data_IF_977893169074
#
_entry.id   IF_977893169074
#
_cell.length_a   1.000
_cell.length_b   1.000
_cell.length_c   1.000
_cell.angle_alpha   90.00
_cell.angle_beta   90.00
_cell.angle_gamma   90.00
#
_symmetry.space_group_name_H-M   'P 1'
#
loop_
_entity.id
_entity.type
_entity.pdbx_description
1 polymer ?
#
# COMPACT_ATOMS: atom_id res chain seq x y z
N UNK A 1 -50.27 2.45 -77.02
CA UNK A 1 -49.57 2.61 -76.15
C UNK A 1 -50.32 2.91 -74.56
N UNK A 2 -51.25 2.60 -74.60
CA UNK A 2 -51.80 1.61 -73.38
C UNK A 2 -51.00 0.81 -72.47
N UNK A 3 -51.07 -0.28 -73.31
CA UNK A 3 -50.86 -2.22 -72.94
C UNK A 3 -49.03 -2.24 -72.28
N UNK A 4 -48.16 -1.08 -72.82
CA UNK A 4 -46.68 -1.34 -72.55
C UNK A 4 -46.55 -0.68 -71.22
N UNK A 5 -47.17 0.38 -70.59
CA UNK A 5 -46.94 1.04 -69.12
C UNK A 5 -48.01 0.22 -68.49
N UNK A 6 -48.50 -0.41 -68.58
CA UNK A 6 -49.42 -1.05 -67.19
C UNK A 6 -48.43 -2.82 -67.50
N UNK A 7 -47.48 -3.09 -68.41
CA UNK A 7 -46.58 -4.02 -68.02
C UNK A 7 -45.29 -3.28 -67.11
N UNK A 8 -44.85 -2.29 -67.60
CA UNK A 8 -43.95 -1.29 -66.98
C UNK A 8 -44.43 -1.72 -66.00
N UNK A 9 -45.52 -0.94 -65.13
CA UNK A 9 -46.08 -0.79 -63.85
C UNK A 9 -46.35 -2.14 -62.83
N UNK A 10 -46.29 -3.31 -63.76
CA UNK A 10 -46.26 -4.47 -63.26
C UNK A 10 -44.88 -4.91 -62.95
N UNK A 11 -44.23 -4.72 -63.65
CA UNK A 11 -42.68 -4.97 -63.05
C UNK A 11 -42.10 -4.52 -62.28
N UNK A 12 -42.00 -3.61 -62.66
CA UNK A 12 -41.46 -2.25 -60.85
C UNK A 12 -42.47 -2.78 -60.21
N UNK A 13 -43.66 -2.86 -59.77
CA UNK A 13 -44.19 -3.49 -58.36
C UNK A 13 -43.82 -4.96 -58.26
N UNK A 14 -43.49 -5.77 -58.84
CA UNK A 14 -42.64 -7.13 -58.54
C UNK A 14 -41.52 -7.03 -58.23
N UNK A 15 -40.82 -6.10 -58.87
CA UNK A 15 -39.25 -5.47 -58.39
C UNK A 15 -38.91 -5.07 -56.64
N UNK A 16 -40.59 -4.22 -56.85
CA UNK A 16 -40.08 -3.79 -55.41
C UNK A 16 -40.71 -4.31 -53.89
N UNK A 17 -41.65 -5.24 -54.87
CA UNK A 17 -42.21 -6.94 -53.47
C UNK A 17 -40.84 -7.62 -53.43
N UNK A 18 -40.20 -7.91 -54.51
CA UNK A 18 -38.84 -8.65 -54.31
C UNK A 18 -37.27 -8.16 -53.83
N UNK A 19 -37.62 -7.08 -54.06
CA UNK A 19 -36.82 -6.40 -53.17
C UNK A 19 -37.38 -6.08 -51.51
N UNK A 20 -37.92 -5.87 -50.91
CA UNK A 20 -38.71 -6.05 -49.97
C UNK A 20 -38.85 -7.44 -49.40
N UNK A 21 -38.91 -8.79 -49.77
CA UNK A 21 -38.73 -9.49 -49.59
C UNK A 21 -37.46 -10.00 -49.08
N UNK A 22 -36.24 -10.05 -50.14
CA UNK A 22 -35.03 -10.10 -49.92
C UNK A 22 -34.24 -9.14 -48.95
N UNK A 23 -34.73 -7.81 -48.17
CA UNK A 23 -34.74 -7.34 -47.56
C UNK A 23 -35.26 -7.58 -45.98
N UNK A 24 -36.43 -8.70 -45.87
CA UNK A 24 -37.14 -9.24 -44.52
C UNK A 24 -35.98 -10.31 -44.49
N UNK A 25 -36.09 -11.18 -45.22
CA UNK A 25 -35.26 -12.11 -45.68
C UNK A 25 -33.86 -11.59 -44.96
N UNK A 26 -32.82 -10.98 -45.49
CA UNK A 26 -31.92 -10.15 -45.12
C UNK A 26 -31.82 -9.61 -43.47
N UNK A 27 -32.57 -9.10 -42.81
CA UNK A 27 -33.32 -8.88 -41.68
C UNK A 27 -33.68 -9.83 -40.63
N UNK A 28 -34.34 -10.86 -40.78
CA UNK A 28 -34.63 -11.79 -40.01
C UNK A 28 -33.86 -13.03 -40.38
N UNK A 29 -32.34 -12.83 -41.28
CA UNK A 29 -31.32 -13.72 -41.03
C UNK A 29 -30.05 -13.07 -40.21
N UNK A 30 -30.20 -11.86 -40.27
CA UNK A 30 -29.32 -11.14 -38.92
C UNK A 30 -30.24 -11.42 -38.00
N UNK A 31 -31.37 -11.39 -37.87
CA UNK A 31 -31.61 -11.71 -36.16
C UNK A 31 -31.54 -13.54 -35.99
N UNK A 32 -31.12 -14.60 -36.83
CA UNK A 32 -31.07 -15.48 -36.57
C UNK A 32 -29.83 -16.00 -36.29
N UNK A 33 -28.93 -14.94 -36.64
CA UNK A 33 -27.09 -14.86 -36.86
C UNK A 33 -26.52 -13.73 -35.35
N UNK A 34 -27.52 -13.23 -34.80
CA UNK A 34 -26.74 -12.84 -33.44
C UNK A 34 -27.35 -13.20 -32.46
N UNK A 35 -28.46 -15.00 -32.62
CA UNK A 35 -28.36 -15.63 -31.64
C UNK A 35 -27.46 -17.04 -31.69
N UNK A 36 -26.15 -17.24 -31.47
CA UNK A 36 -25.80 -18.40 -30.71
C UNK A 36 -24.26 -18.48 -31.19
N UNK A 37 -23.28 -17.34 -30.63
CA UNK A 37 -22.56 -17.64 -29.58
C UNK A 37 -22.64 -17.03 -28.28
N UNK A 38 -22.72 -17.75 -27.79
CA UNK A 38 -22.53 -17.97 -25.54
C UNK A 38 -21.67 -18.18 -25.39
N UNK A 39 -20.65 -17.41 -26.08
CA UNK A 39 -19.82 -17.18 -24.98
C UNK A 39 -19.79 -15.45 -24.42
N UNK A 40 -20.30 -16.26 -22.84
CA UNK A 40 -20.54 -14.72 -22.25
C UNK A 40 -18.55 -14.77 -21.26
N UNK A 41 -18.44 -13.29 -21.71
CA UNK A 41 -16.97 -12.51 -21.36
C UNK A 41 -16.72 -12.80 -20.76
N UNK A 42 -15.35 -12.96 -19.66
CA UNK A 42 -15.34 -13.18 -18.73
C UNK A 42 -15.61 -12.18 -17.58
N UNK A 43 -16.37 -12.39 -16.06
CA UNK A 43 -16.84 -11.58 -15.25
C UNK A 43 -15.72 -10.73 -14.65
N UNK A 44 -15.82 -9.40 -14.37
CA UNK A 44 -14.78 -8.68 -13.66
C UNK A 44 -14.47 -9.50 -12.53
N UNK A 45 -14.77 -10.69 -11.70
CA UNK A 45 -14.01 -11.46 -10.62
C UNK A 45 -13.05 -12.31 -11.71
N UNK A 46 -13.36 -13.12 -12.67
CA UNK A 46 -12.20 -13.80 -13.37
C UNK A 46 -11.35 -13.32 -13.89
N UNK A 47 -11.55 -11.95 -14.42
CA UNK A 47 -10.26 -10.43 -14.71
C UNK A 47 -9.47 -10.27 -13.65
N UNK A 48 -9.91 -9.88 -12.63
CA UNK A 48 -9.18 -10.04 -10.76
C UNK A 48 -8.52 -11.10 -10.77
N UNK A 49 -9.06 -11.88 -10.57
CA UNK A 49 -8.51 -13.59 -10.60
C UNK A 49 -6.70 -13.39 -11.79
N UNK A 50 -7.40 -13.11 -13.12
CA UNK A 50 -6.40 -13.74 -14.11
C UNK A 50 -5.42 -12.51 -13.72
N UNK A 51 -6.23 -11.36 -13.53
CA UNK A 51 -4.71 -9.90 -13.09
C UNK A 51 -3.25 -10.43 -11.89
N UNK A 52 -4.37 -11.02 -10.80
CA UNK A 52 -3.55 -11.45 -9.84
C UNK A 52 -2.97 -12.65 -9.52
N UNK A 53 -3.05 -13.83 -10.53
CA UNK A 53 -2.70 -15.14 -10.35
C UNK A 53 -2.98 -15.86 -9.21
N UNK A 54 -4.53 -15.39 -9.25
CA UNK A 54 -5.19 -16.09 -7.99
C UNK A 54 -6.20 -17.44 -8.64
N UNK A 55 -6.27 -18.32 -7.85
CA UNK A 55 -7.14 -19.64 -7.72
C UNK A 55 -7.63 -19.83 -6.55
N UNK A 56 -8.16 -20.24 -6.71
CA UNK A 56 -9.39 -21.54 -5.85
C UNK A 56 -9.67 -22.51 -5.95
N UNK A 57 -10.26 -23.36 -4.90
CA UNK A 57 -10.93 -24.74 -5.20
C UNK A 57 -12.37 -24.21 -5.02
N UNK A 58 -13.38 -24.93 -5.26
CA UNK A 58 -14.75 -24.47 -5.46
C UNK A 58 -15.65 -23.87 -4.48
N UNK A 59 -15.54 -24.40 -3.26
CA UNK A 59 -16.03 -24.10 -2.30
C UNK A 59 -15.72 -22.56 -1.53
N UNK A 60 -14.10 -22.23 -1.77
CA UNK A 60 -13.10 -21.19 -1.46
C UNK A 60 -13.43 -20.20 -2.50
N UNK A 61 -13.74 -20.05 -3.80
CA UNK A 61 -14.06 -19.09 -4.83
C UNK A 61 -15.12 -18.43 -4.78
N UNK A 62 -16.45 -19.17 -4.33
CA UNK A 62 -17.81 -18.66 -3.67
C UNK A 62 -17.51 -17.63 -2.21
N UNK A 63 -16.78 -18.13 -1.67
CA UNK A 63 -16.70 -17.10 -0.68
C UNK A 63 -15.81 -15.67 -0.70
N UNK A 64 -14.51 -16.24 -1.61
CA UNK A 64 -13.87 -15.07 -1.83
C UNK A 64 -14.34 -13.98 -2.88
N UNK A 65 -15.63 -14.86 -3.85
CA UNK A 65 -16.32 -13.82 -4.65
C UNK A 65 -16.90 -13.05 -4.01
N UNK A 66 -18.24 -13.12 -3.07
CA UNK A 66 -18.92 -12.36 -1.90
C UNK A 66 -17.88 -11.83 -1.48
N UNK A 67 -16.95 -11.91 -0.47
CA UNK A 67 -16.07 -10.96 -0.05
C UNK A 67 -15.29 -9.49 -0.72
N UNK A 68 -15.18 -10.44 -2.11
CA UNK A 68 -14.73 -9.18 -3.24
C UNK A 68 -15.73 -8.06 -3.95
N UNK A 69 -17.27 -8.43 -3.93
CA UNK A 69 -18.11 -8.06 -4.26
C UNK A 69 -18.64 -6.78 -3.06
N UNK A 70 -18.47 -7.25 -1.86
CA UNK A 70 -18.45 -6.41 -0.87
C UNK A 70 -17.67 -5.20 -0.58
N UNK A 71 -16.38 -5.48 -1.10
CA UNK A 71 -15.11 -5.16 -0.63
C UNK A 71 -15.56 -3.84 -2.11
N UNK A 72 -15.90 -4.20 -3.94
CA UNK A 72 -16.02 -3.45 -4.82
C UNK A 72 -17.04 -2.46 -3.82
N UNK A 73 -18.31 -2.83 -3.53
CA UNK A 73 -19.39 -1.84 -3.13
C UNK A 73 -18.70 -0.75 -2.21
N UNK A 74 -18.02 -0.94 -1.37
CA UNK A 74 -17.43 -0.47 -0.90
C UNK A 74 -16.24 1.07 -1.20
N UNK A 75 -15.57 0.30 -2.09
CA UNK A 75 -14.61 1.10 -3.05
C UNK A 75 -15.62 2.26 -3.83
N UNK A 76 -16.42 2.13 -4.62
CA UNK A 76 -17.85 2.35 -5.57
C UNK A 76 -18.15 3.68 -4.79
N UNK A 77 -18.56 3.43 -3.49
CA UNK A 77 -19.10 4.33 -2.42
C UNK A 77 -18.65 5.61 -2.01
N UNK A 78 -17.34 4.98 -1.84
CA UNK A 78 -16.18 5.87 -1.45
C UNK A 78 -15.61 7.06 -2.51
N UNK A 79 -15.57 6.35 -3.73
CA UNK A 79 -15.36 6.91 -4.96
C UNK A 79 -16.60 7.78 -5.26
N UNK A 80 -17.60 7.31 -4.88
CA UNK A 80 -18.89 8.62 -5.31
C UNK A 80 -18.52 9.44 -5.04
N UNK A 81 -18.74 9.52 -3.27
CA UNK A 81 -18.27 10.38 -2.85
C UNK A 81 -16.68 11.26 -2.83
N UNK A 82 -16.05 10.98 -3.24
CA UNK A 82 -14.85 11.62 -3.88
C UNK A 82 -14.87 12.61 -4.52
N UNK A 83 -15.77 11.70 -5.92
CA UNK A 83 -16.26 12.81 -7.21
C UNK A 83 -17.16 13.99 -6.59
N UNK A 84 -17.67 13.76 -5.36
CA UNK A 84 -18.81 14.92 -4.97
C UNK A 84 -18.39 16.05 -4.00
N UNK A 85 -16.78 15.94 -4.52
CA UNK A 85 -15.99 16.14 -3.05
C UNK A 85 -16.11 16.01 -1.65
N UNK A 86 -16.77 15.20 -1.42
CA UNK A 86 -17.25 15.09 0.17
C UNK A 86 -16.21 13.71 0.83
N UNK A 87 -15.35 13.68 0.19
CA UNK A 87 -14.10 12.69 0.70
C UNK A 87 -12.81 13.20 -0.16
N UNK A 88 -11.58 12.98 0.67
CA UNK A 88 -10.45 13.43 -0.23
C UNK A 88 -9.67 12.81 -0.42
N UNK A 89 -9.97 11.21 -0.62
CA UNK A 89 -8.89 10.15 -1.18
C UNK A 89 -10.27 9.28 -2.43
N UNK A 90 -9.44 8.44 -3.14
CA UNK A 90 -10.09 7.73 -3.39
C UNK A 90 -9.72 6.11 -3.65
N UNK A 91 -10.61 5.42 -3.68
CA UNK A 91 -10.20 3.37 -3.57
C UNK A 91 -10.22 2.88 -4.95
N UNK A 92 -9.35 1.84 -4.40
CA UNK A 92 -9.58 0.70 -5.72
C UNK A 92 -8.71 -0.51 -5.71
N UNK A 93 -9.48 -1.11 -6.81
CA UNK A 93 -9.79 -2.92 -6.17
C UNK A 93 -8.11 -2.88 -6.68
N UNK A 94 -7.17 -3.42 -5.23
CA UNK A 94 -6.12 -4.39 -5.76
C UNK A 94 -5.90 -5.76 -4.96
N UNK A 95 -4.71 -6.25 -4.96
CA UNK A 95 -4.24 -7.71 -5.14
C UNK A 95 -5.33 -8.70 -3.48
N UNK A 96 -5.56 -7.27 -3.04
CA UNK A 96 -6.41 -8.02 -1.80
C UNK A 96 -7.77 -7.81 -1.46
N UNK A 97 -8.32 -7.55 -2.80
CA UNK A 97 -9.98 -7.71 -3.19
C UNK A 97 -10.55 -8.63 -2.13
N UNK A 98 -10.04 -9.85 -1.96
CA UNK A 98 -10.76 -10.97 -1.54
C UNK A 98 -10.71 -11.33 -0.21
N UNK A 99 -10.01 -10.00 0.64
CA UNK A 99 -9.45 -9.99 2.11
C UNK A 99 -10.88 -9.87 2.87
N UNK A 100 -11.33 -10.59 3.99
CA UNK A 100 -11.89 -9.68 4.72
C UNK A 100 -11.30 -8.84 5.74
N UNK A 101 -11.48 -7.66 6.45
CA UNK A 101 -10.89 -6.96 7.25
C UNK A 101 -10.31 -7.55 8.23
N UNK A 102 -11.00 -8.62 9.03
CA UNK A 102 -10.30 -9.81 10.38
C UNK A 102 -9.48 -10.76 9.77
N UNK A 103 -9.76 -11.20 8.38
CA UNK A 103 -8.93 -12.28 7.98
C UNK A 103 -7.56 -11.76 7.23
N UNK A 104 -7.63 -10.46 6.87
CA UNK A 104 -6.38 -9.82 6.50
C UNK A 104 -5.20 -9.57 7.58
N UNK A 105 -5.91 -9.55 8.95
CA UNK A 105 -5.15 -9.11 9.97
C UNK A 105 -4.62 -10.35 10.72
N UNK A 106 -5.86 -11.22 10.59
CA UNK A 106 -5.82 -12.87 11.68
C UNK A 106 -5.60 -13.77 10.77
N UNK A 107 -6.11 -14.14 9.49
CA UNK A 107 -5.28 -15.18 8.92
C UNK A 107 -4.46 -15.17 7.74
N UNK A 108 -3.74 -14.53 7.65
CA UNK A 108 -2.85 -14.43 6.57
C UNK A 108 -1.46 -14.49 7.46
N UNK A 109 -1.43 -14.32 8.57
CA UNK A 109 -0.53 -14.58 9.44
C UNK A 109 0.20 -12.71 9.61
N UNK A 110 -0.54 -11.95 9.83
CA UNK A 110 0.16 -10.61 9.67
C UNK A 110 0.43 -9.71 8.59
N UNK A 111 -0.30 -8.97 7.93
CA UNK A 111 -0.47 -7.79 6.59
C UNK A 111 0.40 -6.73 7.79
N UNK A 112 0.24 -6.86 8.79
CA UNK A 112 0.49 -5.73 9.65
C UNK A 112 1.16 -6.58 10.85
N UNK A 113 2.64 -6.22 10.81
CA UNK A 113 3.89 -6.71 11.68
C UNK A 113 3.55 -6.17 13.03
N UNK A 114 3.26 -5.30 14.22
CA UNK A 114 3.19 -4.58 14.93
C UNK A 114 2.19 -5.31 16.38
N UNK A 115 3.03 -6.36 16.88
CA UNK A 115 2.58 -6.76 17.81
C UNK A 115 2.00 -6.88 18.91
N UNK A 116 0.54 -6.56 19.56
CA UNK A 116 0.55 -5.67 20.99
C UNK A 116 0.50 -6.92 22.42
N UNK A 117 1.55 -7.60 21.52
CA UNK A 117 1.51 -8.91 22.67
C UNK A 117 3.00 -8.42 23.57
N UNK A 118 2.79 -8.44 24.67
CA UNK A 118 3.85 -8.34 25.66
C UNK A 118 4.60 -6.81 25.71
N UNK A 119 4.76 -6.24 27.02
CA UNK A 119 6.01 -5.06 27.18
C UNK A 119 6.93 -4.40 26.46
N UNK A 120 6.16 -3.67 26.25
CA UNK A 120 7.28 -1.96 25.67
C UNK A 120 8.09 -2.43 27.17
N UNK A 121 8.89 -3.06 27.31
CA UNK A 121 10.24 -2.86 28.69
C UNK A 121 10.63 -1.49 28.74
N UNK A 122 10.02 -0.52 29.37
CA UNK A 122 10.27 0.92 29.69
C UNK A 122 11.45 1.07 28.87
N UNK A 123 11.48 1.62 27.83
CA UNK A 123 12.82 2.42 27.42
C UNK A 123 12.64 4.24 28.23
N UNK A 124 13.01 4.55 28.78
CA UNK A 124 12.91 5.26 29.50
C UNK A 124 14.03 6.32 29.35
N UNK A 125 14.69 5.70 28.36
CA UNK A 125 16.39 6.65 28.29
C UNK A 125 16.37 6.98 26.56
N UNK A 126 15.50 6.46 25.32
CA UNK A 126 15.61 6.83 24.39
C UNK A 126 14.59 8.16 23.81
N UNK A 127 14.38 8.98 24.44
CA UNK A 127 13.62 9.85 23.93
C UNK A 127 14.37 11.21 23.47
N UNK A 128 13.78 11.18 22.13
CA UNK A 128 14.61 13.00 22.42
C UNK A 128 14.43 14.03 23.12
N UNK A 129 15.65 14.76 23.67
CA UNK A 129 15.76 16.13 24.15
C UNK A 129 14.99 16.88 23.21
N UNK A 130 13.82 17.93 23.80
CA UNK A 130 13.27 18.56 22.41
C UNK A 130 14.61 19.84 22.14
N UNK A 131 15.46 19.91 22.97
CA UNK A 131 16.92 20.95 22.59
C UNK A 131 17.67 19.86 21.23
N UNK A 132 17.72 19.03 21.14
CA UNK A 132 18.43 18.28 19.95
C UNK A 132 17.98 18.66 18.44
N UNK A 133 16.45 18.88 18.58
CA UNK A 133 15.88 19.31 17.44
C UNK A 133 15.97 21.06 17.18
N UNK A 134 16.39 21.14 16.04
CA UNK A 134 16.62 22.64 16.01
C UNK A 134 15.00 23.07 15.43
N UNK A 135 14.90 23.88 15.79
CA UNK A 135 12.78 23.90 16.08
C UNK A 135 12.89 25.26 15.06
N UNK A 136 11.34 24.95 14.56
CA UNK A 136 11.11 26.09 13.07
C UNK A 136 11.64 25.90 11.93
N UNK A 137 12.67 24.74 11.53
CA UNK A 137 13.19 24.64 9.67
C UNK A 137 11.63 24.27 9.32
N UNK A 138 10.50 23.46 9.94
CA UNK A 138 9.29 23.00 9.20
C UNK A 138 8.47 24.63 9.66
N UNK A 139 8.91 25.07 10.17
CA UNK A 139 7.91 26.64 10.80
C UNK A 139 7.43 27.75 9.21
N UNK A 140 8.45 27.37 8.49
CA UNK A 140 8.66 28.46 7.20
C UNK A 140 7.89 27.62 6.26
N UNK A 141 7.20 26.53 6.12
CA UNK A 141 6.36 25.95 5.08
C UNK A 141 7.02 25.50 3.86
N UNK A 142 8.34 24.78 4.10
CA UNK A 142 8.97 23.93 3.57
C UNK A 142 8.27 22.58 3.09
N UNK A 143 7.65 22.23 1.99
CA UNK A 143 7.46 20.60 1.75
C UNK A 143 9.15 20.10 1.28
N UNK A 144 8.81 18.83 2.25
CA UNK A 144 9.94 17.44 2.47
C UNK A 144 9.12 16.71 1.37
N UNK A 145 10.30 16.43 0.46
CA UNK A 145 9.70 14.92 -0.51
C UNK A 145 10.82 14.53 -0.82
N UNK A 146 11.30 13.26 0.13
CA UNK A 146 12.94 12.30 -0.09
C UNK A 146 12.69 11.45 -1.06
N UNK A 147 11.68 11.14 -1.93
CA UNK A 147 11.38 10.06 -2.58
C UNK A 147 12.21 11.54 -4.00
N UNK A 148 12.66 12.24 -4.09
CA UNK A 148 12.73 13.55 -5.37
C UNK A 148 14.67 13.60 -4.94
N UNK A 149 15.26 13.20 -4.07
CA UNK A 149 16.00 13.51 -3.26
C UNK A 149 17.65 12.46 -2.96
N UNK A 150 16.84 11.19 -3.70
CA UNK A 150 17.85 10.05 -3.79
C UNK A 150 17.94 9.24 -2.64
N UNK A 151 16.87 9.37 -1.32
CA UNK A 151 17.16 9.12 -0.14
C UNK A 151 16.43 7.82 0.47
N UNK A 152 15.75 7.21 -0.64
CA UNK A 152 14.55 6.35 -0.58
C UNK A 152 14.84 5.34 -2.07
N UNK A 153 14.88 4.07 -1.41
CA UNK A 153 14.99 3.06 -1.97
C UNK A 153 13.67 2.95 -2.87
N UNK A 154 13.89 1.63 -3.78
CA UNK A 154 12.39 1.35 -4.78
C UNK A 154 11.17 0.74 -3.53
N UNK A 155 9.99 0.78 -3.98
CA UNK A 155 9.11 0.21 -3.31
C UNK A 155 8.83 -1.55 -2.74
N UNK A 156 9.25 -2.25 -2.26
CA UNK A 156 9.22 -3.56 -1.73
C UNK A 156 7.71 -4.24 -1.32
N UNK A 157 7.67 -5.31 -1.42
CA UNK A 157 6.50 -5.79 -1.29
C UNK A 157 6.88 -7.01 0.28
N UNK A 158 6.50 -6.79 1.26
CA UNK A 158 6.33 -7.91 2.44
C UNK A 158 5.84 -8.89 1.86
N UNK A 159 4.71 -9.24 1.01
CA UNK A 159 4.18 -10.45 1.01
C UNK A 159 3.04 -10.61 2.18
N UNK A 160 2.56 -11.97 2.30
CA UNK A 160 1.78 -12.23 3.40
C UNK A 160 2.65 -12.32 4.57
N UNK A 161 3.54 -12.20 4.55
CA UNK A 161 4.65 -11.98 6.04
C UNK A 161 4.21 -10.66 7.09
N UNK A 162 4.33 -10.68 8.38
CA UNK A 162 4.02 -9.69 9.29
C UNK A 162 5.28 -8.52 9.33
N UNK A 163 6.19 -8.68 8.51
CA UNK A 163 7.70 -8.31 8.35
C UNK A 163 7.67 -6.47 8.27
N UNK A 164 6.38 -5.74 7.96
CA UNK A 164 5.97 -4.78 7.88
C UNK A 164 7.41 -3.46 9.00
N UNK A 165 7.44 -4.16 9.91
CA UNK A 165 8.52 -3.20 11.10
C UNK A 165 9.88 -4.14 10.45
N UNK A 166 10.37 -4.53 9.17
CA UNK A 166 11.65 -4.84 9.14
C UNK A 166 11.68 -3.72 7.81
N UNK A 167 10.95 -4.00 7.11
CA UNK A 167 10.77 -3.03 5.83
C UNK A 167 10.81 -1.33 6.18
N UNK A 168 10.02 -0.88 7.52
CA UNK A 168 10.14 0.53 7.93
C UNK A 168 11.44 0.96 8.46
N UNK A 169 12.27 -0.16 9.30
CA UNK A 169 13.48 -0.27 9.86
C UNK A 169 15.13 0.14 8.86
N UNK A 170 14.26 -0.77 7.49
CA UNK A 170 15.62 -0.51 6.57
C UNK A 170 15.79 0.63 5.55
N UNK A 171 14.24 0.76 5.75
CA UNK A 171 13.76 2.37 4.75
C UNK A 171 14.72 3.40 5.52
N UNK A 172 14.56 3.36 6.56
CA UNK A 172 15.01 4.91 7.68
C UNK A 172 16.23 4.38 7.96
N UNK A 173 17.34 3.53 7.90
CA UNK A 173 18.76 2.96 7.60
C UNK A 173 19.40 3.37 6.74
N UNK A 174 18.79 2.92 5.18
CA UNK A 174 18.99 3.09 3.90
C UNK A 174 18.92 4.80 3.69
N UNK A 175 18.18 5.61 4.37
CA UNK A 175 17.99 7.10 4.51
C UNK A 175 19.83 7.51 4.97
N UNK A 176 19.38 6.93 6.11
CA UNK A 176 20.78 7.52 6.75
C UNK A 176 21.98 7.29 6.00
N UNK A 177 21.95 6.28 5.29
CA UNK A 177 23.11 5.84 5.24
C UNK A 177 23.95 6.57 3.83
N UNK A 178 22.61 6.80 3.25
CA UNK A 178 23.17 7.87 1.83
C UNK A 178 22.94 9.61 2.17
N UNK A 179 22.46 9.40 3.34
CA UNK A 179 22.52 10.79 3.76
C UNK A 179 24.23 11.07 3.99
N UNK A 180 24.98 9.94 4.96
CA UNK A 180 26.24 9.89 5.48
C UNK A 180 27.59 9.74 4.37
N UNK A 181 26.48 8.90 3.32
CA UNK A 181 27.81 8.30 1.55
C UNK A 181 27.44 8.66 0.84
N UNK A 182 26.46 8.95 0.60
CA UNK A 182 26.18 9.38 -0.69
C UNK A 182 25.67 8.22 -1.54
N UNK A 183 25.60 6.79 -1.21
CA UNK A 183 24.90 6.07 -1.68
C UNK A 183 24.24 5.24 -0.74
N UNK A 184 23.29 4.55 -1.99
CA UNK A 184 21.55 4.14 -2.08
C UNK A 184 21.53 2.94 -1.54
N UNK A 185 21.74 2.16 -0.53
CA UNK A 185 22.32 0.43 -0.71
C UNK A 185 20.52 0.00 -0.38
N UNK A 186 20.17 -1.04 -0.84
CA UNK A 186 18.97 -1.39 -0.36
C UNK A 186 19.39 -2.65 0.90
N UNK A 187 18.71 -2.53 1.74
CA UNK A 187 19.08 -3.59 3.33
C UNK A 187 18.38 -4.45 3.07
N UNK A 188 18.75 -5.68 3.65
CA UNK A 188 18.06 -7.17 4.04
C UNK A 188 16.87 -6.65 5.05
N UNK A 189 15.88 -7.06 4.61
CA UNK A 189 14.50 -7.28 5.30
C UNK A 189 14.49 -8.39 6.02
N UNK A 190 14.93 -9.33 5.31
CA UNK A 190 15.24 -10.92 5.54
C UNK A 190 15.96 -11.28 6.91
N UNK A 191 17.44 -10.52 6.86
CA UNK A 191 18.12 -10.60 7.66
C UNK A 191 17.65 -10.24 8.88
N UNK A 192 17.13 -9.14 9.29
CA UNK A 192 16.07 -8.86 10.26
C UNK A 192 15.29 -9.93 10.50
N UNK A 193 14.21 -10.26 10.02
CA UNK A 193 12.92 -11.62 9.77
C UNK A 193 13.68 -12.57 10.81
N UNK A 194 15.06 -13.20 10.26
CA UNK A 194 15.22 -14.27 10.60
C UNK A 194 16.27 -14.15 11.67
N UNK A 195 17.00 -13.53 12.07
CA UNK A 195 18.10 -13.28 13.39
C UNK A 195 17.82 -12.41 14.33
N UNK A 196 16.56 -11.94 14.19
CA UNK A 196 16.83 -10.66 15.14
C UNK A 196 15.22 -11.14 17.05
N UNK A 197 15.22 -12.37 16.43
CA UNK A 197 14.33 -13.18 17.19
C UNK A 197 14.78 -12.78 18.91
N UNK A 198 16.19 -12.93 19.27
CA UNK A 198 16.50 -13.29 20.47
C UNK A 198 16.76 -11.36 20.49
N UNK A 199 16.28 -10.63 20.12
CA UNK A 199 15.79 -9.00 20.45
C UNK A 199 14.50 -8.85 20.76
N UNK A 200 13.48 -9.55 20.54
CA UNK A 200 12.14 -9.92 20.58
C UNK A 200 11.12 -9.77 19.38
N UNK A 201 12.32 -9.75 18.42
CA UNK A 201 11.15 -9.87 17.27
C UNK A 201 10.90 -10.92 17.00
N UNK A 202 9.22 -11.24 16.22
CA UNK A 202 8.47 -12.70 15.74
C UNK A 202 8.66 -13.26 14.07
N UNK A 203 9.91 -12.11 13.34
CA UNK A 203 9.98 -12.55 12.01
C UNK A 203 8.54 -12.33 11.39
N UNK A 204 7.61 -13.36 10.74
CA UNK A 204 6.51 -12.71 10.03
C UNK A 204 5.35 -12.62 11.11
N UNK A 205 5.35 -13.12 12.22
CA UNK A 205 4.53 -12.58 13.33
C UNK A 205 4.80 -11.28 14.10
N UNK A 206 5.39 -10.73 13.28
CA UNK A 206 6.21 -9.28 13.96
C UNK A 206 6.79 -8.69 14.63
N UNK A 207 6.66 -7.55 14.84
CA UNK A 207 7.78 -6.38 15.86
C UNK A 207 7.38 -5.23 16.25
N UNK A 208 7.97 -4.97 17.36
CA UNK A 208 8.01 -2.98 17.67
C UNK A 208 9.56 -3.05 16.88
N UNK A 209 9.68 -1.86 16.17
CA UNK A 209 10.87 -1.61 15.11
C UNK A 209 11.89 -0.90 16.08
N UNK A 210 11.70 -0.66 16.95
CA UNK A 210 12.83 -0.57 18.03
C UNK A 210 13.91 -1.93 18.22
N UNK A 211 13.42 -3.14 18.68
CA UNK A 211 13.72 -4.58 18.85
C UNK A 211 14.45 -4.61 17.73
N UNK A 212 14.27 -4.12 16.13
CA UNK A 212 15.50 -4.41 15.17
C UNK A 212 16.41 -3.33 15.28
N UNK A 213 16.07 -2.10 15.42
CA UNK A 213 17.70 -1.44 15.39
C UNK A 213 18.32 -2.36 16.29
N UNK A 214 17.64 -2.54 18.04
CA UNK A 214 18.56 -2.98 19.15
C UNK A 214 19.34 -3.97 18.67
N UNK A 215 18.89 -4.91 17.37
CA UNK A 215 19.50 -6.29 16.27
C UNK A 215 20.50 -5.24 15.58
N UNK A 216 20.35 -4.46 14.84
CA UNK A 216 21.50 -3.44 14.12
C UNK A 216 22.46 -3.02 14.83
N UNK A 217 22.26 -2.10 15.93
CA UNK A 217 23.28 -1.55 16.63
C UNK A 217 24.17 -3.02 17.28
N UNK A 218 23.67 -4.14 17.76
CA UNK A 218 24.72 -5.03 18.04
C UNK A 218 25.09 -6.01 17.24
N UNK A 219 24.86 -5.90 15.83
CA UNK A 219 25.27 -6.82 14.81
C UNK A 219 25.69 -6.15 13.65
N UNK A 220 24.85 -5.38 13.21
CA UNK A 220 24.71 -4.56 11.78
C UNK A 220 23.37 -5.05 10.66
N UNK A 221 23.71 -4.93 9.55
CA UNK A 221 22.66 -5.53 8.83
C UNK A 221 23.55 -5.51 7.44
N UNK A 222 23.21 -6.80 6.33
CA UNK A 222 23.29 -6.91 5.23
C UNK A 222 22.23 -6.51 4.12
N UNK A 223 23.22 -5.93 2.74
CA UNK A 223 22.29 -5.57 1.83
C UNK A 223 21.06 -7.02 1.66
N UNK A 224 20.44 -6.32 0.86
CA UNK A 224 18.94 -7.36 0.13
C UNK A 224 19.83 -8.01 -1.16
N UNK A 225 20.64 -7.72 -1.33
CA UNK A 225 21.54 -8.40 -2.88
C UNK A 225 22.26 -9.67 -2.11
N UNK A 226 23.19 -10.08 -1.04
CA UNK A 226 23.58 -10.89 -0.43
C UNK A 226 22.87 -11.94 0.53
N UNK A 227 21.45 -11.01 1.67
CA UNK A 227 20.31 -11.48 1.96
C UNK A 227 19.20 -11.47 1.12
N UNK A 228 18.47 -12.01 0.13
CA UNK A 228 17.26 -11.29 -0.35
C UNK A 228 16.05 -11.77 0.05
N UNK A 229 14.84 -10.92 0.34
CA UNK A 229 13.80 -11.25 0.44
C UNK A 229 13.08 -12.52 0.10
N UNK A 230 12.66 -13.46 1.38
CA UNK A 230 11.28 -14.57 1.05
C UNK A 230 10.32 -14.32 1.16
N UNK A 231 9.57 -13.57 1.58
CA UNK A 231 8.63 -13.53 2.37
C UNK A 231 7.77 -14.56 3.51
N UNK A 232 8.91 -15.17 3.74
CA UNK A 232 8.99 -16.26 5.17
C UNK A 232 10.05 -16.28 6.43
N UNK A 233 9.49 -17.17 7.64
CA UNK A 233 10.65 -17.28 8.75
C UNK A 233 10.81 -18.42 9.03
N UNK A 234 10.64 -19.37 8.28
CA UNK A 234 11.10 -20.63 8.48
C UNK A 234 12.16 -21.02 8.21
N UNK A 235 13.34 -19.95 7.53
CA UNK A 235 14.56 -20.21 7.28
C UNK A 235 15.28 -20.27 8.75
N UNK A 236 16.47 -20.57 8.87
CA UNK A 236 17.47 -20.11 9.59
C UNK A 236 18.39 -18.84 9.06
N UNK A 237 18.53 -18.23 10.42
CA UNK A 237 19.54 -17.15 10.07
C UNK A 237 20.85 -17.49 9.68
N UNK A 238 21.07 -16.39 8.59
CA UNK A 238 22.44 -16.72 7.18
C UNK A 238 23.45 -15.40 7.50
N UNK A 239 22.73 -14.98 8.53
CA UNK A 239 23.76 -13.47 8.67
C UNK A 239 25.28 -14.31 8.38
N UNK A 240 25.77 -13.08 7.44
CA UNK A 240 27.78 -12.98 8.01
C UNK A 240 28.09 -11.69 7.88
N UNK A 241 28.08 -11.32 9.22
CA UNK A 241 29.12 -10.30 9.61
C UNK A 241 30.30 -9.56 8.84
N UNK A 242 30.73 -10.25 7.62
CA UNK A 242 31.48 -9.95 6.95
C UNK A 242 30.98 -9.25 5.24
N UNK A 243 29.32 -9.70 5.43
CA UNK A 243 28.85 -8.68 4.12
C UNK A 243 27.76 -7.31 4.93
N UNK A 244 27.96 -7.57 5.88
CA UNK A 244 27.37 -6.48 6.40
C UNK A 244 28.08 -5.02 5.72
N UNK A 245 26.63 -4.33 5.59
CA UNK A 245 26.76 -3.23 4.60
C UNK A 245 26.32 -2.12 5.69
N UNK A 246 25.48 -2.11 6.44
CA UNK A 246 24.91 -0.86 7.30
C UNK A 246 25.36 -1.65 9.07
N UNK A 247 25.54 -0.30 9.94
CA UNK A 247 25.65 -0.50 10.98
C UNK A 247 24.97 0.77 11.75
N UNK A 248 24.39 0.55 13.18
CA UNK A 248 23.67 1.78 13.28
C UNK A 248 24.44 1.83 15.07
N UNK A 249 24.92 3.17 15.65
CA UNK A 249 25.13 3.32 17.25
C UNK A 249 23.80 3.27 17.67
N UNK A 250 22.91 4.21 17.55
CA UNK A 250 21.69 4.32 18.62
C UNK A 250 20.79 4.33 17.55
N UNK A 251 19.16 4.81 18.32
CA UNK A 251 18.21 5.30 17.60
C UNK A 251 17.41 6.26 18.68
N UNK A 252 16.32 7.02 18.09
CA UNK A 252 16.27 8.05 19.26
C UNK A 252 13.96 7.70 19.04
N UNK A 253 13.04 8.57 20.06
CA UNK A 253 11.93 8.51 19.33
C UNK A 253 11.66 9.43 19.81
N UNK A 254 10.81 10.06 18.82
CA UNK A 254 10.09 11.15 18.37
C UNK A 254 9.29 11.26 19.58
N UNK A 255 9.00 12.62 20.50
CA UNK A 255 8.24 12.75 21.39
C UNK A 255 6.25 11.89 20.71
N UNK A 256 5.76 11.49 22.21
CA UNK A 256 4.48 10.62 21.50
C UNK A 256 3.36 11.78 21.20
N UNK A 257 2.61 11.68 19.96
CA UNK A 257 1.85 12.81 19.24
C UNK A 257 2.15 14.26 18.93
N UNK A 258 3.22 14.72 18.72
CA UNK A 258 4.38 15.46 18.69
C UNK A 258 4.36 15.76 16.80
N UNK A 259 3.36 15.92 16.34
CA UNK A 259 3.59 16.00 14.37
C UNK A 259 4.59 17.29 14.27
N UNK A 260 4.66 18.14 15.46
CA UNK A 260 5.98 19.36 14.93
C UNK A 260 7.07 18.76 15.51
N UNK A 261 7.31 18.07 16.61
CA UNK A 261 8.93 17.58 16.25
C UNK A 261 8.85 16.53 15.65
N UNK A 262 8.06 15.69 15.00
CA UNK A 262 8.02 14.51 13.86
C UNK A 262 8.23 15.68 12.40
N UNK A 263 7.87 17.08 12.57
CA UNK A 263 7.85 17.22 10.73
C UNK A 263 9.71 17.91 10.94
N UNK A 264 10.14 18.17 11.77
CA UNK A 264 11.28 19.02 12.53
C UNK A 264 12.35 18.03 12.62
N UNK A 265 11.96 16.88 12.73
CA UNK A 265 13.40 15.82 12.80
C UNK A 265 13.15 15.28 11.30
N UNK A 266 12.04 15.06 10.38
CA UNK A 266 12.20 14.25 8.78
C UNK A 266 12.82 15.71 8.18
N UNK A 267 12.89 17.26 8.34
CA UNK A 267 13.72 17.90 7.80
C UNK A 267 15.00 18.14 8.15
N UNK A 268 15.09 17.40 9.51
CA UNK A 268 16.28 17.91 10.02
C UNK A 268 17.79 16.69 9.60
N UNK A 269 16.70 15.22 9.70
CA UNK A 269 17.60 13.77 10.24
C UNK A 269 17.31 12.77 8.82
N UNK A 270 16.10 13.32 8.27
CA UNK A 270 15.68 11.95 7.09
C UNK A 270 14.40 11.36 7.03
N UNK A 271 14.29 10.65 6.27
CA UNK A 271 13.11 9.30 6.94
C UNK A 271 12.82 8.78 8.02
N UNK A 272 11.86 9.01 8.82
CA UNK A 272 11.31 8.21 9.99
C UNK A 272 10.55 6.89 10.14
N UNK A 273 11.35 6.20 10.60
CA UNK A 273 10.19 5.10 11.20
C UNK A 273 8.71 5.46 11.78
N UNK A 274 7.75 4.79 11.56
CA UNK A 274 6.32 5.12 12.08
C UNK A 274 5.88 4.30 12.51
N UNK A 275 4.61 3.67 13.09
CA UNK A 275 3.54 2.75 13.14
C UNK A 275 2.53 3.94 13.22
N UNK A 276 1.60 3.07 12.26
CA UNK A 276 -0.16 3.55 11.94
C UNK A 276 -1.27 2.58 12.44
N UNK A 277 -2.54 2.93 12.70
CA UNK A 277 -3.20 2.39 12.58
C UNK A 277 -3.42 1.84 11.38
N UNK A 278 -3.60 0.51 10.77
CA UNK A 278 -3.99 0.84 9.21
C UNK A 278 -5.00 -0.45 9.29
N UNK A 279 -5.80 -0.68 10.14
CA UNK A 279 -7.14 -1.52 10.32
C UNK A 279 -8.42 -0.83 9.51
N UNK A 280 -8.43 -0.79 8.44
CA UNK A 280 -9.28 0.00 7.65
C UNK A 280 -9.24 -0.47 6.08
N UNK A 281 -10.70 -0.98 5.71
CA UNK A 281 -10.91 -1.00 4.38
C UNK A 281 -10.32 -0.13 3.77
N UNK A 282 -10.78 0.95 3.97
CA UNK A 282 -10.56 2.43 3.64
C UNK A 282 -8.76 2.92 3.38
N UNK A 283 -7.88 2.04 4.23
CA UNK A 283 -6.24 1.87 4.31
C UNK A 283 -5.99 0.67 2.96
N UNK A 284 -6.87 -0.45 3.20
CA UNK A 284 -6.24 -1.33 2.61
C UNK A 284 -6.24 -0.91 0.55
N UNK A 285 -7.62 -0.58 0.62
CA UNK A 285 -7.69 0.18 -1.00
C UNK A 285 -7.15 1.25 -1.35
N UNK A 286 -7.02 2.31 -0.25
CA UNK A 286 -6.01 3.49 -0.66
C UNK A 286 -5.70 3.31 -1.99
N UNK A 287 -5.87 4.98 -3.51
CA UNK A 287 -5.74 4.10 -3.94
C UNK A 287 -4.65 5.62 -4.39
N UNK A 288 -5.82 6.77 -4.02
CA UNK A 288 -4.90 8.55 -4.65
C UNK A 288 -5.61 9.52 -3.40
N UNK A 289 -5.12 10.56 -3.19
CA UNK A 289 -5.54 11.36 -2.31
C UNK A 289 -5.05 12.14 -1.19
N UNK A 290 -5.82 12.53 0.05
CA UNK A 290 -5.27 12.86 1.43
C UNK A 290 -5.94 12.23 1.94
N UNK A 291 -5.76 10.61 2.41
CA UNK A 291 -5.88 9.90 3.19
C UNK A 291 -6.58 10.73 4.18
N UNK A 292 -7.96 10.14 4.92
CA UNK A 292 -8.80 10.86 6.23
C UNK A 292 -9.35 10.05 6.80
N UNK A 293 -9.19 8.77 7.57
CA UNK A 293 -9.50 7.96 8.62
C UNK A 293 -10.43 8.28 9.81
N UNK A 294 -11.52 8.86 10.00
CA UNK A 294 -12.14 9.16 10.99
C UNK A 294 -12.07 8.11 12.02
N UNK A 295 -12.55 6.70 12.10
CA UNK A 295 -12.55 5.89 12.68
C UNK A 295 -10.82 5.40 13.08
N UNK A 296 -9.86 5.93 12.80
CA UNK A 296 -8.55 5.75 12.69
C UNK A 296 -8.29 5.36 14.28
N UNK A 297 -7.45 4.77 15.17
CA UNK A 297 -7.30 4.70 16.37
C UNK A 297 -5.57 4.71 17.02
N UNK A 298 -5.66 6.15 17.11
CA UNK A 298 -4.43 5.85 17.58
C UNK A 298 -3.53 5.29 18.83
N UNK A 299 -4.01 4.84 19.22
CA UNK A 299 -3.55 3.76 20.02
C UNK A 299 -3.83 2.32 20.08
N UNK A 300 -4.24 1.98 19.05
CA UNK A 300 -4.32 0.68 18.36
C UNK A 300 -3.12 0.41 17.14
N UNK A 301 -2.13 0.71 17.31
CA UNK A 301 -1.13 0.95 15.99
C UNK A 301 -0.68 -0.82 15.50
N UNK A 302 -0.84 -0.99 14.44
CA UNK A 302 -0.72 -2.25 14.20
C UNK A 302 0.18 -1.94 13.09
N UNK A 303 0.66 -1.01 12.16
CA UNK A 303 1.51 -1.60 10.54
C UNK A 303 2.50 -0.38 10.37
N UNK A 304 3.84 -0.84 10.61
CA UNK A 304 4.82 0.53 10.51
C UNK A 304 4.95 0.47 9.06
N UNK A 305 5.13 1.72 8.86
CA UNK A 305 5.78 1.98 7.39
C UNK A 305 6.94 3.28 7.32
N UNK A 306 7.44 4.27 6.34
CA UNK A 306 8.35 4.79 6.54
C UNK A 306 7.57 6.11 6.24
N UNK A 307 7.92 7.11 6.93
CA UNK A 307 7.69 8.33 7.28
C UNK A 307 9.05 9.01 5.55
N UNK A 308 8.97 9.95 4.49
CA UNK A 308 9.54 10.00 3.64
C UNK A 308 9.32 11.42 3.01
N UNK A 309 8.18 12.22 3.83
CA UNK A 309 8.07 13.44 3.58
C UNK A 309 6.35 13.87 4.19
N UNK A 310 6.63 15.57 4.01
CA UNK A 310 5.17 16.21 3.84
C UNK A 310 4.92 17.66 3.22
N UNK A 311 3.87 18.16 2.73
CA UNK A 311 3.36 19.12 2.03
C UNK A 311 2.30 19.35 2.38
N UNK A 312 1.38 20.01 1.66
CA UNK A 312 0.09 21.04 1.56
C UNK A 312 -0.31 21.07 0.13
N UNK A 313 -1.63 20.70 0.24
CA UNK A 313 -2.91 20.67 -0.86
C UNK A 313 -3.62 21.37 -1.19
N UNK A 314 -3.71 22.67 -1.53
CA UNK A 314 -5.26 23.22 -1.35
C UNK A 314 -5.26 23.50 0.11
N UNK A 315 -4.46 24.01 0.76
CA UNK A 315 -5.24 24.40 1.88
C UNK A 315 -5.04 22.96 3.10
N UNK A 316 -4.78 21.68 2.36
CA UNK A 316 -4.51 20.56 3.29
C UNK A 316 -3.59 19.79 3.80
N UNK A 317 -3.00 19.85 4.30
CA UNK A 317 -1.61 19.18 4.73
C UNK A 317 -1.50 18.02 5.10
N UNK A 318 -0.22 17.45 4.26
CA UNK A 318 -0.92 16.36 4.48
C UNK A 318 1.03 15.34 4.59
N UNK A 319 1.10 14.04 5.23
CA UNK A 319 2.57 13.69 5.61
C UNK A 319 2.24 12.62 4.25
N UNK A 320 3.60 12.14 4.03
CA UNK A 320 3.85 11.37 2.69
C UNK A 320 4.28 9.71 3.45
N UNK A 321 3.95 8.75 3.13
CA UNK A 321 4.16 7.65 3.86
C UNK A 321 4.88 6.69 2.78
N UNK A 322 6.04 5.58 2.96
CA UNK A 322 6.11 4.71 2.15
C UNK A 322 5.64 3.12 2.49
N UNK A 323 4.67 2.51 1.97
CA UNK A 323 4.49 1.56 2.68
C UNK A 323 5.36 0.09 1.89
N UNK A 324 5.10 -0.82 2.34
CA UNK A 324 5.77 -2.15 2.36
C UNK A 324 4.37 -3.50 1.33
N UNK A 325 3.71 -2.81 0.77
CA UNK A 325 2.41 -3.40 -0.43
C UNK A 325 3.06 -3.75 -1.91
N UNK A 326 4.11 -2.90 -2.18
CA UNK A 326 4.46 -3.01 -3.74
C UNK A 326 3.88 -1.91 -4.25
N UNK A 327 4.26 -1.58 -5.43
CA UNK A 327 4.12 0.00 -6.16
C UNK A 327 2.62 -0.48 -6.66
N UNK A 328 1.87 -1.23 -6.49
CA UNK A 328 0.27 -1.46 -7.34
C UNK A 328 -0.67 -1.00 -5.97
N UNK A 329 -0.32 -0.43 -5.08
CA UNK A 329 -0.93 -0.05 -4.00
C UNK A 329 -1.16 1.28 -3.66
N UNK A 330 -1.48 1.94 -3.37
CA UNK A 330 -1.39 3.58 -3.52
C UNK A 330 -0.94 3.67 -4.55
N UNK A 331 -0.10 5.72 -4.15
CA UNK A 331 -0.07 6.49 -5.39
C UNK A 331 1.52 5.71 -5.27
N UNK A 332 1.57 4.70 -6.11
CA UNK A 332 2.73 4.36 -7.00
C UNK A 332 3.92 3.39 -5.48
N UNK A 333 2.54 2.81 -4.37
CA UNK A 333 3.51 2.48 -3.35
C UNK A 333 3.37 3.51 -2.11
N UNK A 334 2.86 4.69 -2.19
CA UNK A 334 2.77 5.84 -1.04
C UNK A 334 1.84 5.93 -0.90
N UNK A 335 1.54 6.68 -0.31
CA UNK A 335 0.34 7.71 0.35
C UNK A 335 0.15 8.26 1.25
N UNK A 336 -0.52 9.41 0.72
CA UNK A 336 -0.63 10.72 1.40
C UNK A 336 -1.59 10.82 2.59
N UNK A 337 -1.22 11.23 3.74
CA UNK A 337 -2.66 11.11 4.84
C UNK A 337 -2.39 12.77 5.76
N UNK A 338 -3.37 12.92 5.96
CA UNK A 338 -4.00 14.40 6.26
C UNK A 338 -2.76 14.63 7.28
N UNK A 339 -2.30 15.25 7.77
CA UNK A 339 -1.32 15.90 8.79
C UNK A 339 -2.17 17.36 9.14
N UNK A 340 -3.18 17.24 10.38
CA UNK A 340 -3.85 18.11 10.85
C UNK A 340 -3.82 18.38 12.09
N UNK A 341 -2.43 18.39 13.07
CA UNK A 341 -1.79 18.14 14.17
C UNK A 341 -2.89 17.40 15.45
N UNK A 342 -3.71 17.06 14.77
CA UNK A 342 -5.03 15.67 15.28
C UNK A 342 -4.38 14.25 15.61
N UNK A 343 -2.78 14.14 15.18
CA UNK A 343 -2.33 12.40 14.97
C UNK A 343 -3.20 11.36 14.50
N UNK A 344 -3.30 11.76 13.08
CA UNK A 344 -4.39 10.98 12.51
C UNK A 344 -3.52 9.83 11.90
N UNK A 345 -4.58 8.67 12.66
CA UNK A 345 -4.27 7.25 12.64
C UNK A 345 -2.54 6.84 13.57
N UNK A 346 -2.75 7.59 14.71
CA UNK A 346 -1.66 7.69 15.54
C UNK A 346 -0.21 7.96 15.05
N UNK A 347 0.57 8.15 13.49
CA UNK A 347 1.33 8.48 12.92
C UNK A 347 2.68 8.79 13.73
N UNK A 348 1.79 10.08 14.77
CA UNK A 348 2.95 10.42 15.61
C UNK A 348 3.26 9.76 16.66
N UNK A 349 2.54 8.50 16.97
CA UNK A 349 2.37 7.60 18.86
C UNK A 349 3.25 7.19 18.57
N UNK A 350 4.34 6.72 17.55
CA UNK A 350 5.37 5.39 17.29
C UNK A 350 6.67 6.31 16.36
N UNK A 351 7.15 6.82 16.67
CA UNK A 351 7.78 7.70 15.96
C UNK A 351 9.60 7.55 16.04
N UNK A 352 10.16 6.52 15.45
CA UNK A 352 11.61 6.99 16.04
C UNK A 352 12.61 6.91 14.58
N UNK A 353 14.17 6.95 14.62
CA UNK A 353 15.07 6.97 13.68
C UNK A 353 16.27 6.60 13.76
N UNK A 354 16.69 6.35 13.40
CA UNK A 354 18.65 5.49 13.31
C UNK A 354 19.32 6.65 13.88
N UNK A 355 20.30 6.48 14.28
CA UNK A 355 21.87 6.90 14.50
C UNK A 355 23.05 6.63 13.97
N UNK A 356 23.50 6.49 12.66
CA UNK A 356 24.99 6.01 12.26
C UNK A 356 26.12 6.75 13.01
#
# INVERSE_FOLDING_TARGET
>A
MQLCNALVLLVQQASFLLKAALLSILLSGLQHVLADSDEEGPTEWQIWKSRYGISYDELDDMERRVIWEGNKQLIEENNRRFLMGMKSFSMAMNRYGDLVRSICFVSTKNLTGVNQLLNVHTIFHKDLKKKELIPGFARYGYAVDYRNMGFVTEVKDQGFCGSCWAFSTTGAIEAQLYKKTGQLISLSEQNLVDCSKSFGTYGCSGAWMANAYDYVVSNGLESSNTYPYTSVDTQPCFYDSRLAVAHIRDYRFIPRGDEQAMADALATIGPITVAIDADHASFLFYSSGIYDEPNCNPNNLNHAVLLVGYGSQEGQDYWIIKNSWGTGWGEGGYMRIVRNGQNACGLASYALYPIL
#
